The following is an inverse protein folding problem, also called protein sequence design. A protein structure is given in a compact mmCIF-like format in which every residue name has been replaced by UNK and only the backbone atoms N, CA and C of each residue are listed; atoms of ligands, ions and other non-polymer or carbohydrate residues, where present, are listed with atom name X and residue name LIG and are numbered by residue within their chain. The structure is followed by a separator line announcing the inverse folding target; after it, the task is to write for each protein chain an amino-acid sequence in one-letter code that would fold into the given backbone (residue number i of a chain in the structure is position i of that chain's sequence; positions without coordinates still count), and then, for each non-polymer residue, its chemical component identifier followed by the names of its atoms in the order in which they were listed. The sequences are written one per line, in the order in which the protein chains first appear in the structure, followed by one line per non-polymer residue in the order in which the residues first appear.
data_IF_470127130920
#
_entry.id   IF_470127130920
#
_cell.length_a   1.000
_cell.length_b   1.000
_cell.length_c   1.000
_cell.angle_alpha   90.00
_cell.angle_beta   90.00
_cell.angle_gamma   90.00
#
_symmetry.space_group_name_H-M   'P 1'
#
loop_
_entity.id
_entity.type
_entity.pdbx_description
1 polymer ?
#
# COMPACT_ATOMS: atom_id res chain seq x y z
N UNK A 1 -11.19 -27.65 41.42
CA UNK A 1 -11.31 -26.07 40.87
C UNK A 1 -10.52 -25.36 41.95
N UNK A 2 -9.15 -24.88 40.93
CA UNK A 2 -8.33 -24.22 41.41
C UNK A 2 -7.28 -23.90 40.44
N UNK A 3 -7.45 -23.28 38.76
CA UNK A 3 -7.06 -22.30 38.29
C UNK A 3 -5.56 -22.12 38.76
N UNK A 4 -4.25 -21.96 38.70
CA UNK A 4 -2.91 -21.40 39.09
C UNK A 4 -3.12 -20.93 37.84
N UNK A 5 -2.67 -19.84 37.34
CA UNK A 5 -2.39 -18.84 35.99
C UNK A 5 -1.20 -18.95 36.09
N UNK A 6 -0.12 -19.48 35.28
CA UNK A 6 1.16 -19.38 34.49
C UNK A 6 0.92 -17.90 34.06
N UNK A 7 1.35 -16.39 34.77
CA UNK A 7 1.93 -15.32 34.32
C UNK A 7 2.92 -15.87 33.82
N UNK A 8 3.10 -15.22 32.22
CA UNK A 8 4.11 -14.84 31.41
C UNK A 8 5.49 -14.41 32.14
N UNK A 9 6.44 -15.53 32.29
CA UNK A 9 7.63 -15.33 33.00
C UNK A 9 8.43 -14.31 31.79
N UNK A 10 8.31 -13.16 31.45
CA UNK A 10 8.89 -13.05 30.82
C UNK A 10 10.57 -12.84 30.66
N UNK A 11 11.29 -13.53 29.69
CA UNK A 11 12.76 -14.15 30.01
C UNK A 11 13.27 -12.80 29.56
N UNK A 12 13.74 -12.17 30.95
CA UNK A 12 14.73 -10.85 30.90
C UNK A 12 15.91 -11.69 30.67
N UNK A 13 16.72 -11.57 29.87
CA UNK A 13 17.93 -11.66 29.76
C UNK A 13 18.20 -10.69 30.56
N UNK A 14 19.42 -11.19 31.53
CA UNK A 14 20.19 -10.54 32.72
C UNK A 14 20.92 -9.05 32.43
N UNK A 15 20.68 -7.97 32.38
CA UNK A 15 21.50 -6.97 31.74
C UNK A 15 23.01 -7.23 31.57
N UNK A 16 23.75 -6.84 30.75
CA UNK A 16 24.90 -7.14 30.66
C UNK A 16 25.68 -5.82 30.34
N UNK A 17 26.36 -5.62 31.97
CA UNK A 17 26.95 -4.52 32.50
C UNK A 17 27.99 -3.81 31.66
N UNK A 18 28.20 -3.24 30.96
CA UNK A 18 29.82 -3.01 30.47
C UNK A 18 30.68 -2.09 30.97
N UNK A 19 31.37 -2.55 31.71
CA UNK A 19 31.97 -2.34 32.75
C UNK A 19 33.68 -2.08 31.96
N UNK A 20 34.02 -0.83 32.13
CA UNK A 20 36.13 -0.84 32.09
C UNK A 20 36.61 -2.21 33.05
N UNK A 21 37.96 -2.37 32.66
CA UNK A 21 38.76 -3.31 33.68
C UNK A 21 38.93 -3.09 34.93
N UNK A 22 38.40 -1.55 35.14
CA UNK A 22 38.94 -1.37 36.28
C UNK A 22 37.76 -1.30 37.26
N UNK A 23 36.75 -1.67 37.12
CA UNK A 23 35.49 -1.61 37.34
C UNK A 23 34.87 -0.14 37.25
N UNK A 24 35.29 0.87 36.54
CA UNK A 24 33.96 1.19 36.34
C UNK A 24 33.32 1.58 35.09
N UNK A 25 31.97 1.84 35.48
CA UNK A 25 30.28 1.56 34.66
C UNK A 25 31.50 2.92 33.23
N UNK A 26 30.93 2.75 32.04
CA UNK A 26 31.70 3.22 31.20
C UNK A 26 30.31 4.13 31.17
N UNK A 27 30.73 5.54 31.13
CA UNK A 27 29.64 7.04 31.21
C UNK A 27 29.24 7.26 29.49
N UNK A 28 27.97 7.00 29.30
CA UNK A 28 27.34 7.75 28.08
C UNK A 28 28.00 8.47 27.58
N UNK A 29 28.45 8.12 26.72
CA UNK A 29 29.19 9.39 25.85
C UNK A 29 27.90 10.53 25.69
N UNK A 30 27.94 11.92 25.85
CA UNK A 30 27.13 12.91 25.38
C UNK A 30 26.80 12.58 24.53
N UNK A 31 25.08 12.79 24.03
CA UNK A 31 24.61 13.24 22.94
C UNK A 31 25.32 13.98 21.62
N UNK A 32 25.84 13.92 20.62
CA UNK A 32 26.87 14.75 20.06
C UNK A 32 25.84 15.94 19.94
N UNK A 33 26.06 17.36 20.44
CA UNK A 33 25.34 18.43 20.27
C UNK A 33 24.95 19.04 19.03
N UNK A 34 24.33 18.24 18.17
CA UNK A 34 23.80 18.82 16.45
C UNK A 34 23.93 19.88 16.76
N UNK A 35 24.72 20.26 15.75
CA UNK A 35 24.81 22.05 15.10
C UNK A 35 23.49 22.41 14.68
N UNK A 36 23.29 23.59 14.75
CA UNK A 36 21.99 24.87 14.47
C UNK A 36 22.01 24.30 12.60
N UNK A 37 23.26 24.25 12.47
CA UNK A 37 23.03 23.92 10.58
C UNK A 37 22.72 22.56 10.64
N UNK A 38 23.13 21.65 11.45
CA UNK A 38 22.41 20.12 10.97
C UNK A 38 21.01 20.31 11.32
N UNK A 39 20.51 20.94 12.25
CA UNK A 39 19.01 20.98 12.40
C UNK A 39 18.11 21.53 11.55
N UNK A 40 18.99 22.77 11.04
CA UNK A 40 18.41 23.38 9.87
C UNK A 40 18.32 22.68 8.60
N UNK A 41 19.62 21.97 8.26
CA UNK A 41 19.51 20.41 7.18
C UNK A 41 18.73 19.70 7.51
N UNK A 42 18.70 19.42 8.72
CA UNK A 42 16.83 17.98 8.82
C UNK A 42 15.57 18.49 8.95
N UNK A 43 15.32 19.67 8.77
CA UNK A 43 14.64 20.61 8.72
C UNK A 43 13.75 20.78 7.32
N UNK A 44 14.82 20.91 6.63
CA UNK A 44 14.66 21.54 4.96
C UNK A 44 14.78 20.26 4.27
N UNK A 45 15.40 19.26 4.31
CA UNK A 45 15.08 17.74 4.31
C UNK A 45 13.78 17.15 4.46
N UNK A 46 13.15 17.62 5.61
CA UNK A 46 12.18 16.85 5.78
C UNK A 46 10.89 17.68 5.35
N UNK A 47 11.13 19.21 5.14
CA UNK A 47 9.90 19.72 4.22
C UNK A 47 9.97 19.32 2.67
N UNK A 48 11.26 19.39 2.51
CA UNK A 48 11.90 19.04 1.19
C UNK A 48 11.24 17.81 0.41
N UNK A 49 11.06 16.07 1.29
CA UNK A 49 10.52 15.06 1.18
C UNK A 49 9.22 15.10 0.83
N UNK A 50 8.38 16.22 2.09
CA UNK A 50 7.05 16.22 1.90
C UNK A 50 6.49 17.11 1.08
N UNK A 51 7.50 17.65 0.19
CA UNK A 51 6.95 18.67 -1.01
C UNK A 51 6.94 17.05 -2.24
N UNK A 52 8.14 16.35 -2.34
CA UNK A 52 8.52 15.53 -2.88
C UNK A 52 7.20 14.33 -3.53
N UNK A 53 7.08 13.65 -1.72
CA UNK A 53 5.73 13.13 -1.75
C UNK A 53 4.60 13.61 -1.84
N UNK A 54 4.37 14.78 -1.95
CA UNK A 54 3.04 15.64 -2.42
C UNK A 54 2.55 15.31 -3.92
N UNK A 55 3.96 16.43 -3.99
CA UNK A 55 4.28 16.39 -5.72
C UNK A 55 4.10 15.18 -6.33
N UNK A 56 5.12 14.38 -6.09
CA UNK A 56 4.67 12.44 -6.66
C UNK A 56 3.36 12.00 -6.73
N UNK A 57 2.50 12.06 -5.73
CA UNK A 57 1.44 11.81 -5.54
C UNK A 57 0.26 12.42 -6.58
N UNK A 58 0.77 13.95 -6.52
CA UNK A 58 -0.43 14.79 -7.65
C UNK A 58 0.34 14.37 -8.78
N UNK A 59 1.36 14.07 -9.17
CA UNK A 59 1.55 13.43 -10.62
C UNK A 59 0.85 12.44 -11.17
N UNK A 60 1.12 11.69 -10.15
CA UNK A 60 0.36 10.20 -10.52
C UNK A 60 -1.11 10.61 -10.45
N UNK A 61 -1.55 11.18 -9.46
CA UNK A 61 -3.20 11.33 -9.67
C UNK A 61 -3.95 12.54 -11.20
N UNK A 62 -2.37 13.18 -11.87
CA UNK A 62 -3.09 13.80 -13.03
C UNK A 62 -2.43 12.44 -14.00
N UNK A 63 -1.82 11.49 -13.78
CA UNK A 63 -1.69 10.41 -14.95
C UNK A 63 -2.71 9.70 -15.31
N UNK A 64 -3.53 9.32 -13.71
CA UNK A 64 -4.02 8.86 -13.42
C UNK A 64 -5.61 8.96 -14.20
N UNK A 65 -5.58 10.43 -13.67
CA UNK A 65 -6.99 11.49 -14.54
C UNK A 65 -7.03 11.55 -16.40
N UNK A 66 -5.66 11.48 -16.29
CA UNK A 66 -5.12 11.35 -18.24
C UNK A 66 -5.90 10.05 -18.34
N UNK A 67 -5.50 9.05 -18.29
CA UNK A 67 -5.53 7.42 -18.35
C UNK A 67 -6.92 7.16 -18.30
N UNK A 68 -7.77 7.41 -17.28
CA UNK A 68 -9.36 7.26 -17.68
C UNK A 68 -9.90 8.28 -18.18
N UNK A 69 -9.34 9.24 -18.51
CA UNK A 69 -10.35 10.18 -19.24
C UNK A 69 -10.03 9.92 -20.74
N UNK A 70 -9.02 8.98 -21.24
CA UNK A 70 -9.16 8.47 -22.59
C UNK A 70 -9.84 6.95 -22.56
N UNK A 71 -9.89 6.54 -21.58
CA UNK A 71 -9.97 4.87 -21.25
C UNK A 71 -11.80 4.88 -21.04
N UNK A 72 -11.90 5.99 -20.21
CA UNK A 72 -13.83 6.10 -20.33
C UNK A 72 -14.45 6.23 -21.36
N UNK A 73 -13.93 6.88 -22.34
CA UNK A 73 -14.58 7.30 -23.63
C UNK A 73 -14.38 5.83 -24.39
N UNK A 74 -13.43 5.30 -24.28
CA UNK A 74 -13.14 4.04 -25.06
C UNK A 74 -13.76 2.97 -24.71
N UNK A 75 -14.26 2.51 -23.51
CA UNK A 75 -14.85 1.99 -22.79
C UNK A 75 -16.52 1.77 -23.28
N UNK A 76 -16.70 2.86 -23.15
CA UNK A 76 -18.13 3.24 -23.47
C UNK A 76 -18.49 3.23 -24.92
N UNK A 77 -17.80 3.08 -26.21
CA UNK A 77 -17.52 2.53 -26.68
C UNK A 77 -17.95 1.37 -27.05
N UNK A 78 -16.97 0.65 -26.73
CA UNK A 78 -16.52 -0.63 -26.58
C UNK A 78 -17.98 -1.44 -26.23
N UNK A 79 -18.13 -0.58 -25.25
CA UNK A 79 -19.22 -1.07 -23.95
C UNK A 79 -20.88 -1.42 -25.02
N UNK A 80 -21.38 0.18 -25.73
CA UNK A 80 -22.26 0.09 -26.66
C UNK A 80 -21.94 -0.87 -28.32
N UNK A 81 -21.13 -0.78 -28.39
CA UNK A 81 -20.90 -1.86 -29.62
C UNK A 81 -20.97 -3.03 -29.05
N UNK A 82 -20.74 -3.86 -28.27
CA UNK A 82 -20.63 -4.99 -27.51
C UNK A 82 -22.52 -5.14 -27.20
N UNK A 83 -22.91 -3.97 -26.13
CA UNK A 83 -24.26 -4.19 -25.98
C UNK A 83 -25.24 -4.27 -27.54
N UNK A 84 -24.98 -3.10 -28.31
CA UNK A 84 -25.78 -3.24 -30.20
C UNK A 84 -25.56 -4.36 -30.60
N UNK A 85 -24.50 -5.04 -30.41
CA UNK A 85 -24.17 -6.38 -31.22
C UNK A 85 -25.08 -7.36 -30.37
N UNK A 86 -25.24 -7.82 -29.20
CA UNK A 86 -25.82 -8.38 -28.40
C UNK A 86 -27.32 -8.22 -29.17
N UNK A 87 -27.74 -7.35 -28.87
CA UNK A 87 -29.01 -6.84 -29.20
C UNK A 87 -29.60 -6.83 -30.57
N UNK A 88 -28.87 -6.86 -31.61
CA UNK A 88 -29.02 -7.14 -32.89
C UNK A 88 -29.07 -9.22 -32.64
N UNK A 89 -27.97 -9.21 -32.10
CA UNK A 89 -28.11 -11.06 -32.14
C UNK A 89 -29.43 -11.13 -31.55
N UNK A 90 -29.98 -11.29 -30.46
CA UNK A 90 -31.15 -11.67 -29.76
C UNK A 90 -32.32 -10.94 -31.16
N UNK A 91 -32.44 -10.31 -31.25
CA UNK A 91 -33.48 -9.69 -32.29
C UNK A 91 -32.92 -10.83 -33.59
N UNK A 92 -32.17 -11.19 -33.95
CA UNK A 92 -32.44 -12.23 -34.85
C UNK A 92 -32.66 -13.77 -34.81
N UNK A 93 -32.21 -13.85 -33.64
CA UNK A 93 -32.62 -15.43 -32.90
C UNK A 93 -33.77 -15.49 -31.92
N UNK A 94 -34.17 -14.12 -32.03
CA UNK A 94 -35.58 -13.99 -30.80
C UNK A 94 -36.83 -15.08 -31.98
N UNK A 95 -36.67 -15.76 -32.90
CA UNK A 95 -37.59 -16.84 -34.12
C UNK A 95 -36.85 -18.02 -33.50
N UNK A 96 -35.88 -18.15 -33.23
CA UNK A 96 -34.84 -19.56 -33.15
C UNK A 96 -34.72 -19.73 -31.50
N UNK A 97 -35.71 -20.89 -31.05
CA UNK A 97 -35.55 -21.48 -29.60
C UNK A 97 -33.96 -22.22 -29.66
N UNK A 98 -33.71 -21.90 -28.70
CA UNK A 98 -32.05 -22.38 -28.18
C UNK A 98 -32.21 -23.94 -28.62
N UNK A 99 -31.90 -24.54 -29.63
CA UNK A 99 -32.16 -25.93 -29.50
C UNK A 99 -30.48 -26.50 -29.00
N UNK A 100 -31.31 -26.88 -27.60
CA UNK A 100 -30.20 -27.52 -26.40
C UNK A 100 -30.37 -29.18 -27.34
N UNK A 101 -28.70 -29.22 -28.02
CA UNK A 101 -28.19 -30.84 -28.09
C UNK A 101 -28.28 -31.29 -26.93
N UNK A 102 -29.25 -32.31 -26.50
CA UNK A 102 -29.05 -33.54 -25.13
C UNK A 102 -28.49 -34.62 -26.45
N UNK A 103 -27.31 -34.48 -25.39
CA UNK A 103 -26.48 -35.51 -26.30
C UNK A 103 -26.43 -36.71 -24.96
N UNK A 104 -27.40 -37.53 -25.39
CA UNK A 104 -27.39 -38.62 -24.72
C UNK A 104 -26.85 -39.36 -24.57
N UNK A 105 -25.95 -40.28 -24.12
CA UNK A 105 -24.72 -40.88 -23.81
C UNK A 105 -25.50 -42.84 -24.03
#
# INVERSE_FOLDING_TARGET
MGHVTEAMETHRRPPVIDMTPDGQFRDPVPPRTMGTFDRLLARIGGIAMLVALGAGVLALAGLAVLALSVLLPIALIAGLIGAGSLWWRMRRHGGQSVRFVFIRR
#
